data_IF_412353659817
#
_entry.id   IF_412353659817
#
_cell.length_a   1.000
_cell.length_b   1.000
_cell.length_c   1.000
_cell.angle_alpha   90.00
_cell.angle_beta   90.00
_cell.angle_gamma   90.00
#
_symmetry.space_group_name_H-M   'P 1'
#
loop_
_entity.id
_entity.type
_entity.pdbx_description
1 polymer ?
#
# COMPACT_ATOMS: atom_id res chain seq x y z
N UNK A 1 -19.52 53.11 33.78
CA UNK A 1 -20.21 52.87 33.10
C UNK A 1 -19.55 52.44 32.22
N UNK A 2 -19.51 50.63 31.68
CA UNK A 2 -18.46 50.29 30.71
C UNK A 2 -18.79 50.05 29.37
N UNK A 3 -18.75 50.68 28.75
CA UNK A 3 -18.94 50.74 27.14
C UNK A 3 -18.36 49.43 26.53
N UNK A 4 -19.77 48.72 25.94
CA UNK A 4 -19.97 47.52 25.16
C UNK A 4 -19.74 47.54 23.57
N UNK A 5 -18.94 48.98 23.42
CA UNK A 5 -18.98 48.76 22.22
C UNK A 5 -17.74 48.10 21.13
N UNK A 6 -17.62 47.11 21.64
CA UNK A 6 -16.71 46.05 20.83
C UNK A 6 -17.89 45.38 20.10
N UNK A 7 -18.04 45.59 18.64
CA UNK A 7 -18.64 45.09 17.89
C UNK A 7 -17.79 43.88 17.77
N UNK A 8 -18.68 42.76 18.24
CA UNK A 8 -17.53 41.61 18.11
C UNK A 8 -17.49 41.02 16.65
N UNK A 9 -16.24 40.76 16.37
CA UNK A 9 -15.84 39.63 14.93
C UNK A 9 -16.74 38.49 14.82
N UNK A 10 -17.04 37.84 15.77
CA UNK A 10 -18.24 37.20 15.66
C UNK A 10 -19.58 37.27 15.46
N UNK A 11 -20.00 38.58 14.92
CA UNK A 11 -21.47 38.68 14.12
C UNK A 11 -21.57 39.52 13.00
N UNK A 12 -20.22 39.88 12.45
CA UNK A 12 -19.75 40.33 11.24
C UNK A 12 -20.13 38.85 9.85
N UNK A 13 -21.50 38.57 9.73
CA UNK A 13 -22.08 37.33 8.60
C UNK A 13 -21.33 37.59 7.44
N UNK A 14 -21.32 38.59 7.20
CA UNK A 14 -20.51 39.28 5.54
C UNK A 14 -19.24 39.23 5.31
N UNK A 15 -18.85 39.82 6.12
CA UNK A 15 -16.74 39.73 6.56
C UNK A 15 -16.45 38.46 6.43
N UNK A 16 -16.90 37.66 7.39
CA UNK A 16 -16.62 35.85 7.61
C UNK A 16 -17.03 35.42 6.17
N UNK A 17 -18.04 35.78 5.75
CA UNK A 17 -18.08 35.02 4.35
C UNK A 17 -16.75 35.43 2.91
N UNK A 18 -16.54 36.62 2.74
CA UNK A 18 -15.94 36.90 1.83
C UNK A 18 -14.22 36.67 2.81
N UNK A 19 -14.23 36.42 4.25
CA UNK A 19 -12.84 36.12 4.17
C UNK A 19 -12.46 34.52 3.69
N UNK A 20 -14.15 33.73 4.06
CA UNK A 20 -13.58 32.53 4.14
C UNK A 20 -13.56 32.52 2.51
N UNK A 21 -14.18 32.93 1.18
CA UNK A 21 -13.59 33.05 0.18
C UNK A 21 -12.24 33.00 -0.01
N UNK A 22 -11.90 34.37 0.22
CA UNK A 22 -10.68 34.77 -0.08
C UNK A 22 -9.53 33.37 0.46
N UNK A 23 -9.82 32.52 1.50
CA UNK A 23 -8.68 31.75 1.93
C UNK A 23 -8.60 30.77 0.86
N UNK A 24 -9.73 30.37 0.98
CA UNK A 24 -10.38 28.96 -0.41
C UNK A 24 -9.74 29.14 -1.60
N UNK A 25 -9.90 30.41 -2.29
CA UNK A 25 -9.26 30.92 -3.57
C UNK A 25 -7.82 31.13 -3.50
N UNK A 26 -7.27 31.37 -2.43
CA UNK A 26 -6.00 31.26 -1.93
C UNK A 26 -5.45 29.69 -1.98
N UNK A 27 -6.19 29.01 -1.11
CA UNK A 27 -5.77 27.83 -1.12
C UNK A 27 -6.33 27.06 -2.62
N UNK A 28 -7.11 27.16 -2.98
CA UNK A 28 -7.05 26.34 -4.62
C UNK A 28 -5.87 26.88 -5.51
N UNK A 29 -5.36 28.00 -5.47
CA UNK A 29 -4.34 28.38 -6.00
C UNK A 29 -3.15 28.02 -5.85
N UNK A 30 -2.72 27.92 -4.21
CA UNK A 30 -1.72 26.87 -3.59
C UNK A 30 -1.49 25.80 -4.05
N UNK A 31 -2.10 25.44 -4.29
CA UNK A 31 -2.55 23.97 -4.60
C UNK A 31 -2.57 23.29 -6.28
N UNK A 32 -2.97 25.00 -7.03
CA UNK A 32 -2.57 25.05 -8.56
C UNK A 32 -1.03 24.51 -8.91
N UNK A 33 -0.11 26.09 -7.88
CA UNK A 33 1.02 26.04 -8.11
C UNK A 33 2.15 25.15 -7.90
N UNK A 34 1.62 24.57 -6.85
CA UNK A 34 2.58 22.92 -6.02
C UNK A 34 1.82 21.89 -7.26
N UNK A 35 0.87 21.36 -7.68
CA UNK A 35 0.79 20.51 -8.83
C UNK A 35 1.79 20.19 -9.50
N UNK A 36 2.53 19.34 -9.69
CA UNK A 36 3.77 18.31 -10.65
C UNK A 36 2.28 18.11 -11.78
N UNK A 37 2.64 18.52 -13.03
CA UNK A 37 2.00 17.66 -14.31
C UNK A 37 2.83 17.06 -14.97
N UNK A 38 3.84 17.45 -14.59
CA UNK A 38 5.10 15.79 -14.93
C UNK A 38 4.48 13.90 -14.50
N UNK A 39 4.37 12.87 -14.87
CA UNK A 39 3.86 11.69 -14.54
C UNK A 39 5.14 10.85 -13.65
N UNK A 40 4.14 10.81 -12.98
CA UNK A 40 5.22 9.72 -11.99
C UNK A 40 6.16 8.96 -12.55
N UNK A 41 7.71 8.71 -12.59
CA UNK A 41 8.26 7.64 -12.48
C UNK A 41 7.81 6.15 -12.78
N UNK A 42 8.28 5.56 -13.64
CA UNK A 42 7.63 3.72 -13.64
C UNK A 42 9.10 3.03 -13.47
N UNK A 43 8.93 1.50 -13.41
CA UNK A 43 10.61 0.80 -13.37
C UNK A 43 10.66 -0.21 -14.66
N UNK A 44 9.85 0.79 -15.55
CA UNK A 44 9.64 0.92 -16.70
C UNK A 44 9.43 -1.16 -17.06
N UNK A 45 9.16 -1.91 -16.50
CA UNK A 45 8.37 -3.37 -16.72
C UNK A 45 7.54 -4.15 -17.98
N UNK A 46 6.65 -2.73 -17.59
CA UNK A 46 5.36 -2.94 -18.31
C UNK A 46 5.60 -3.41 -19.91
N UNK A 47 6.65 -2.19 -20.18
CA UNK A 47 7.35 -2.36 -21.77
C UNK A 47 8.06 -3.47 -22.18
N UNK A 48 9.48 -3.16 -21.16
CA UNK A 48 10.46 -4.63 -21.07
C UNK A 48 9.60 -5.89 -21.03
N UNK A 49 8.56 -6.58 -21.00
CA UNK A 49 7.79 -7.62 -20.75
C UNK A 49 7.41 -8.04 -21.94
N UNK A 50 6.53 -7.04 -22.39
CA UNK A 50 5.90 -6.80 -23.53
C UNK A 50 6.96 -7.10 -24.86
N UNK A 51 7.41 -6.46 -24.89
CA UNK A 51 9.09 -6.59 -26.33
C UNK A 51 9.36 -7.78 -25.80
N UNK A 52 8.87 -8.34 -24.75
CA UNK A 52 9.53 -10.35 -24.44
C UNK A 52 8.96 -10.82 -25.07
N UNK A 53 7.52 -10.85 -25.32
CA UNK A 53 6.40 -11.14 -25.71
C UNK A 53 5.54 -11.75 -24.33
N UNK A 54 5.62 -11.29 -23.14
CA UNK A 54 4.97 -11.40 -21.99
C UNK A 54 3.81 -10.21 -21.26
N UNK A 55 3.36 -9.72 -21.98
CA UNK A 55 2.63 -8.39 -21.92
C UNK A 55 1.89 -8.98 -20.39
N UNK A 56 2.42 -8.08 -19.74
CA UNK A 56 1.64 -7.74 -17.92
C UNK A 56 1.77 -8.67 -16.78
N UNK A 57 3.24 -9.48 -17.40
CA UNK A 57 4.27 -10.29 -16.25
C UNK A 57 4.48 -10.08 -15.24
N UNK A 58 4.70 -8.77 -14.91
CA UNK A 58 5.15 -8.01 -13.73
C UNK A 58 3.93 -6.80 -13.38
N UNK A 59 3.18 -7.27 -13.54
CA UNK A 59 2.15 -6.28 -13.41
C UNK A 59 0.84 -6.77 -12.54
N UNK A 60 -0.08 -6.11 -12.01
CA UNK A 60 -1.25 -6.46 -11.32
C UNK A 60 -2.00 -7.11 -12.49
N UNK A 61 -2.65 -8.48 -12.64
CA UNK A 61 -3.77 -9.09 -13.51
C UNK A 61 -4.54 -9.79 -12.66
N UNK A 62 -4.61 -9.64 -11.25
CA UNK A 62 -5.45 -10.60 -10.06
C UNK A 62 -7.01 -10.35 -11.13
N UNK A 63 -8.07 -11.69 -11.39
CA UNK A 63 -8.92 -11.03 -11.64
C UNK A 63 -9.50 -11.48 -12.93
N UNK A 64 -8.22 -11.18 -13.81
CA UNK A 64 -8.19 -11.16 -15.15
C UNK A 64 -8.41 -12.72 -15.94
N UNK A 65 -8.14 -13.05 -17.21
CA UNK A 65 -7.93 -14.29 -17.42
C UNK A 65 -6.67 -14.58 -18.00
N UNK A 66 -6.36 -16.05 -17.08
CA UNK A 66 -5.01 -16.56 -17.36
C UNK A 66 -4.59 -17.47 -18.37
N UNK A 67 -3.90 -18.49 -18.63
CA UNK A 67 -3.31 -19.34 -19.08
C UNK A 67 -3.65 -20.59 -17.73
N UNK A 68 -3.38 -21.86 -18.32
CA UNK A 68 -3.01 -22.79 -16.82
C UNK A 68 -1.48 -22.66 -15.98
N UNK A 69 -0.34 -21.64 -16.65
CA UNK A 69 0.88 -20.95 -16.05
C UNK A 69 0.99 -19.75 -15.23
N UNK A 70 -0.78 -19.77 -15.25
CA UNK A 70 -0.64 -17.94 -14.32
C UNK A 70 -0.15 -16.76 -14.80
N UNK A 71 -0.37 -17.11 -16.75
CA UNK A 71 -0.23 -15.91 -17.36
C UNK A 71 -0.92 -15.10 -17.78
N UNK A 72 -0.86 -13.76 -17.50
CA UNK A 72 -2.41 -13.10 -18.24
C UNK A 72 -2.51 -13.44 -19.78
N UNK A 73 -3.96 -13.48 -20.08
CA UNK A 73 -4.53 -13.41 -21.66
C UNK A 73 -4.12 -11.85 -21.76
N UNK A 74 -3.33 -11.74 -22.92
CA UNK A 74 -3.09 -10.38 -23.42
C UNK A 74 -4.36 -9.63 -23.82
N UNK A 75 -5.38 -10.18 -24.34
CA UNK A 75 -6.66 -8.98 -24.15
C UNK A 75 -7.13 -8.68 -23.05
N UNK A 76 -7.42 -9.64 -22.68
CA UNK A 76 -7.73 -9.35 -21.41
C UNK A 76 -6.97 -8.45 -20.30
N UNK A 77 -5.91 -8.31 -20.57
CA UNK A 77 -4.72 -6.66 -20.11
C UNK A 77 -4.34 -6.06 -20.91
N UNK A 78 -5.04 -6.14 -22.25
CA UNK A 78 -5.20 -5.04 -23.21
C UNK A 78 -6.47 -4.42 -22.44
N UNK A 79 -7.57 -5.09 -22.35
CA UNK A 79 -9.38 -4.27 -21.86
C UNK A 79 -8.88 -4.07 -20.54
N UNK A 80 -8.01 -3.94 -19.66
CA UNK A 80 -7.88 -3.22 -18.54
C UNK A 80 -6.92 -1.99 -18.31
N UNK A 81 -6.34 -2.26 -19.42
CA UNK A 81 -5.39 -0.66 -20.05
C UNK A 81 -6.11 -0.10 -20.80
N UNK A 82 -7.29 -0.12 -21.49
CA UNK A 82 -7.93 0.48 -22.45
C UNK A 82 -8.95 1.04 -21.10
N UNK A 83 -9.35 0.46 -20.22
CA UNK A 83 -10.63 1.04 -19.35
C UNK A 83 -9.83 2.19 -18.72
N UNK A 84 -8.57 1.72 -17.75
CA UNK A 84 -7.62 2.54 -17.01
C UNK A 84 -7.55 4.40 -18.11
N UNK A 85 -7.30 3.71 -19.54
CA UNK A 85 -7.20 5.08 -20.23
C UNK A 85 -8.73 5.67 -20.29
N UNK A 86 -9.52 5.05 -20.39
CA UNK A 86 -10.94 5.47 -20.29
C UNK A 86 -11.52 6.50 -19.34
N UNK A 87 -11.20 5.80 -18.39
CA UNK A 87 -10.98 5.97 -16.90
C UNK A 87 -12.84 6.28 -16.54
N UNK A 88 -13.97 5.40 -17.27
CA UNK A 88 -15.25 5.69 -17.06
C UNK A 88 -15.68 3.91 -16.50
N UNK A 89 -17.37 4.42 -15.81
CA UNK A 89 -17.63 2.83 -15.25
C UNK A 89 -17.62 2.03 -16.49
N UNK A 90 -18.47 2.19 -17.66
CA UNK A 90 -18.78 2.05 -18.50
C UNK A 90 -17.66 1.02 -19.22
N UNK A 91 -16.36 1.77 -19.06
CA UNK A 91 -15.36 0.83 -19.74
C UNK A 91 -14.84 -0.13 -19.11
N UNK A 92 -14.99 0.25 -17.43
CA UNK A 92 -14.14 -0.85 -16.98
C UNK A 92 -15.38 -2.22 -16.34
N UNK A 93 -16.46 -1.76 -17.20
CA UNK A 93 -17.65 -3.18 -16.33
C UNK A 93 -17.21 -3.76 -17.96
N UNK A 94 -16.15 -3.73 -19.10
CA UNK A 94 -16.22 -4.45 -20.38
C UNK A 94 -14.53 -4.77 -20.21
N UNK A 95 -13.96 -4.96 -19.06
CA UNK A 95 -12.86 -5.33 -18.64
C UNK A 95 -13.31 -6.91 -18.51
N UNK A 96 -12.20 -7.50 -19.62
CA UNK A 96 -12.42 -9.17 -20.12
C UNK A 96 -11.94 -10.08 -18.52
N UNK A 97 -12.78 -10.69 -17.83
CA UNK A 97 -12.54 -11.08 -16.40
C UNK A 97 -12.04 -12.78 -16.40
N UNK A 98 -11.63 -13.27 -15.96
CA UNK A 98 -11.40 -14.90 -15.61
C UNK A 98 -12.24 -15.78 -15.45
N UNK A 99 -13.51 -15.04 -15.43
CA UNK A 99 -14.91 -15.85 -14.93
C UNK A 99 -14.68 -16.62 -13.10
N UNK A 100 -14.09 -15.90 -12.74
CA UNK A 100 -14.10 -15.98 -11.22
C UNK A 100 -14.86 -15.28 -10.27
N UNK A 101 -15.17 -15.03 -9.19
CA UNK A 101 -16.07 -14.86 -8.65
C UNK A 101 -15.68 -12.87 -8.04
N UNK A 102 -14.46 -13.03 -8.18
CA UNK A 102 -13.84 -11.55 -7.97
C UNK A 102 -13.99 -10.30 -8.98
N UNK A 103 -13.79 -9.10 -8.58
CA UNK A 103 -14.16 -7.96 -9.15
C UNK A 103 -13.01 -7.19 -9.11
N UNK A 104 -12.88 -6.33 -9.64
CA UNK A 104 -11.94 -4.95 -9.50
C UNK A 104 -12.36 -4.20 -8.76
N UNK A 105 -11.86 -4.19 -7.60
CA UNK A 105 -11.71 -3.37 -6.44
C UNK A 105 -11.77 -2.08 -6.73
N UNK A 106 -12.83 -0.79 -6.63
CA UNK A 106 -13.12 0.43 -6.83
C UNK A 106 -11.85 1.04 -7.82
N UNK A 107 -11.38 0.53 -9.36
CA UNK A 107 -10.90 1.02 -10.03
C UNK A 107 -10.91 2.33 -10.51
N UNK A 108 -12.23 3.14 -10.17
CA UNK A 108 -12.56 4.57 -10.24
C UNK A 108 -12.26 5.66 -9.58
N UNK A 109 -11.70 5.28 -8.56
CA UNK A 109 -11.34 5.91 -7.20
C UNK A 109 -10.59 7.00 -7.74
N UNK A 110 -9.14 6.85 -8.32
CA UNK A 110 -8.10 7.85 -8.84
C UNK A 110 -8.76 8.62 -9.66
N UNK A 111 -10.04 9.03 -10.36
CA UNK A 111 -10.48 9.86 -11.66
C UNK A 111 -11.28 10.82 -11.02
N UNK A 112 -11.38 10.90 -9.09
CA UNK A 112 -11.74 11.57 -8.41
C UNK A 112 -10.97 13.04 -7.93
N UNK A 113 -11.54 14.60 -8.22
CA UNK A 113 -11.05 15.57 -7.94
C UNK A 113 -11.29 15.79 -6.09
N UNK A 114 -10.29 16.00 -5.32
CA UNK A 114 -10.14 16.41 -4.28
C UNK A 114 -10.71 18.09 -4.16
N UNK A 115 -11.48 18.61 -3.07
CA UNK A 115 -12.15 19.41 -2.79
C UNK A 115 -10.84 20.04 -1.80
N UNK A 116 -9.94 19.79 -1.14
CA UNK A 116 -9.39 19.58 0.34
C UNK A 116 -7.74 18.17 -0.17
N UNK A 117 -6.68 19.04 0.43
CA UNK A 117 -5.74 18.52 0.29
C UNK A 117 -5.45 18.35 -1.14
N UNK A 118 -4.13 17.35 -1.58
CA UNK A 118 -3.56 17.13 -2.98
C UNK A 118 -4.70 16.41 -3.76
N UNK A 119 -4.65 16.60 -4.90
CA UNK A 119 -5.58 15.90 -5.90
C UNK A 119 -4.72 14.12 -5.65
N UNK A 120 -5.70 13.63 -6.72
CA UNK A 120 -5.56 12.19 -6.62
C UNK A 120 -4.85 11.74 -7.08
N UNK A 121 -3.72 12.77 -8.43
CA UNK A 121 -2.85 12.64 -9.01
C UNK A 121 -1.63 13.73 -8.37
N UNK A 122 -1.75 13.95 -7.54
CA UNK A 122 -0.50 15.29 -7.23
C UNK A 122 -0.02 14.27 -6.15
N UNK A 123 -0.10 13.28 -5.71
CA UNK A 123 0.87 12.34 -4.34
C UNK A 123 1.53 11.76 -5.42
N UNK A 124 2.63 11.78 -4.90
CA UNK A 124 4.36 11.17 -5.71
C UNK A 124 4.74 9.98 -4.61
N UNK A 125 4.85 8.81 -5.35
CA UNK A 125 6.13 7.93 -4.47
C UNK A 125 6.88 7.67 -5.43
N UNK A 126 8.57 7.17 -4.49
CA UNK A 126 9.56 6.09 -5.80
C UNK A 126 8.49 4.93 -7.00
N UNK A 127 9.57 5.28 -7.86
CA UNK A 127 9.07 3.69 -8.63
C UNK A 127 9.34 2.51 -8.00
N UNK A 128 8.20 1.94 -8.30
CA UNK A 128 8.80 0.10 -7.46
C UNK A 128 9.95 -0.65 -8.09
N UNK A 129 10.82 -0.60 -7.18
CA UNK A 129 11.67 -1.72 -7.66
C UNK A 129 11.46 -2.78 -9.30
N UNK A 130 12.60 -2.85 -10.13
CA UNK A 130 12.60 -3.50 -10.89
C UNK A 130 12.04 -4.96 -10.53
N UNK A 131 11.32 -6.04 -11.76
CA UNK A 131 11.07 -7.04 -11.29
C UNK A 131 12.12 -7.88 -11.34
N UNK A 132 13.41 -7.49 -11.85
CA UNK A 132 14.50 -8.76 -12.05
C UNK A 132 15.67 -8.19 -10.84
N UNK A 133 15.32 -7.02 -10.01
CA UNK A 133 16.40 -6.75 -9.17
C UNK A 133 16.38 -7.27 -8.16
N UNK A 134 17.70 -7.11 -7.55
CA UNK A 134 17.93 -7.98 -6.47
C UNK A 134 17.29 -7.00 -4.95
N UNK A 135 16.53 -5.63 -5.13
CA UNK A 135 16.02 -5.71 -4.01
C UNK A 135 14.35 -6.79 -4.21
N UNK A 136 14.00 -6.94 -5.26
CA UNK A 136 12.45 -7.59 -5.50
C UNK A 136 13.11 -8.46 -4.81
N UNK A 137 13.92 -9.51 -5.08
CA UNK A 137 14.54 -10.73 -4.67
C UNK A 137 14.66 -11.05 -3.28
N UNK A 138 15.64 -9.98 -2.72
CA UNK A 138 15.16 -10.02 -1.07
C UNK A 138 13.83 -10.11 -0.82
N UNK A 139 13.10 -8.61 -1.01
CA UNK A 139 11.61 -8.61 -0.78
C UNK A 139 10.57 -9.67 -0.73
N UNK A 140 10.41 -10.40 -1.84
CA UNK A 140 10.01 -11.92 -2.09
C UNK A 140 10.47 -12.87 -0.96
N UNK A 141 11.88 -13.22 -0.96
CA UNK A 141 12.44 -14.10 0.19
C UNK A 141 12.40 -13.93 1.42
N UNK A 142 11.92 -12.34 2.06
CA UNK A 142 11.57 -12.13 3.02
C UNK A 142 10.15 -12.34 3.39
N UNK A 143 8.90 -12.21 2.56
CA UNK A 143 7.86 -12.69 2.54
C UNK A 143 7.29 -13.85 3.12
N UNK A 144 8.70 -15.28 2.16
CA UNK A 144 8.23 -16.35 1.98
C UNK A 144 9.21 -17.07 3.78
N UNK A 145 10.09 -15.62 4.05
CA UNK A 145 10.29 -16.03 5.57
C UNK A 145 8.71 -15.62 6.57
N UNK A 146 8.58 -14.56 6.36
CA UNK A 146 7.53 -14.40 7.31
C UNK A 146 6.41 -15.38 7.32
N UNK A 147 6.14 -16.18 6.37
CA UNK A 147 5.36 -17.17 5.82
C UNK A 147 5.93 -18.47 6.78
N UNK A 148 6.98 -18.92 6.68
CA UNK A 148 7.40 -19.63 7.66
C UNK A 148 7.67 -19.26 9.03
N UNK A 149 7.91 -17.93 9.20
CA UNK A 149 7.83 -17.70 11.00
C UNK A 149 6.55 -17.75 11.78
N UNK A 150 5.62 -16.97 10.58
CA UNK A 150 4.00 -17.01 11.32
C UNK A 150 3.58 -17.27 12.67
N UNK A 151 4.18 -18.37 13.11
CA UNK A 151 3.84 -19.10 14.16
C UNK A 151 4.56 -18.86 15.42
N UNK A 152 5.69 -18.11 15.40
CA UNK A 152 7.15 -17.98 16.20
C UNK A 152 6.66 -16.99 16.71
N UNK A 153 6.58 -16.71 18.36
CA UNK A 153 6.24 -15.67 19.16
C UNK A 153 7.61 -14.43 19.54
N UNK A 154 7.41 -13.70 18.85
CA UNK A 154 8.10 -12.34 18.87
C UNK A 154 9.26 -12.12 20.16
N UNK A 155 8.91 -12.97 21.24
CA UNK A 155 9.51 -13.16 22.79
C UNK A 155 10.86 -14.04 22.77
N UNK A 156 10.40 -15.10 21.76
CA UNK A 156 11.82 -16.10 21.00
C UNK A 156 11.93 -15.86 20.16
N UNK A 157 12.28 -14.79 19.32
CA UNK A 157 12.93 -14.62 17.82
C UNK A 157 14.00 -14.56 18.08
N UNK A 158 15.04 -14.02 19.21
CA UNK A 158 16.47 -14.52 19.65
C UNK A 158 16.85 -16.07 19.54
N UNK A 159 15.99 -16.55 20.65
CA UNK A 159 16.17 -17.96 20.48
C UNK A 159 16.13 -19.10 19.94
N UNK A 160 15.16 -18.26 18.28
CA UNK A 160 14.84 -19.33 17.27
C UNK A 160 16.17 -19.68 16.25
N UNK A 161 15.84 -21.06 15.80
CA UNK A 161 16.44 -21.43 14.85
C UNK A 161 16.48 -20.87 13.67
N UNK A 162 14.93 -21.04 13.19
CA UNK A 162 14.58 -20.89 12.22
C UNK A 162 14.50 -19.22 11.86
N UNK A 163 14.54 -18.56 12.66
CA UNK A 163 15.06 -16.92 12.63
C UNK A 163 16.14 -16.86 12.36
N UNK A 164 17.40 -17.13 13.08
CA UNK A 164 18.32 -17.24 12.78
C UNK A 164 18.58 -17.80 11.54
N UNK A 165 17.95 -18.52 10.39
CA UNK A 165 18.79 -18.92 9.46
C UNK A 165 17.43 -18.10 8.29
N UNK A 166 16.72 -17.41 8.70
CA UNK A 166 16.10 -16.33 7.95
C UNK A 166 16.69 -14.84 7.58
N UNK A 167 17.18 -14.53 9.31
CA UNK A 167 17.95 -13.52 8.83
C UNK A 167 19.91 -13.92 8.35
N UNK A 168 20.40 -15.19 8.22
CA UNK A 168 21.62 -15.55 7.31
C UNK A 168 21.47 -15.66 6.21
N UNK A 169 19.91 -16.18 5.76
CA UNK A 169 19.48 -16.05 4.19
C UNK A 169 19.33 -14.33 3.68
N UNK A 170 18.64 -13.84 4.31
CA UNK A 170 18.50 -12.42 3.48
C UNK A 170 19.83 -11.64 3.60
N UNK A 171 20.59 -11.62 4.73
CA UNK A 171 21.76 -11.00 4.41
C UNK A 171 22.89 -11.26 3.80
N UNK A 172 22.68 -13.37 3.00
CA UNK A 172 23.73 -13.55 2.21
C UNK A 172 22.85 -13.19 0.63
N UNK A 173 21.75 -13.13 0.84
CA UNK A 173 20.90 -12.17 -0.53
C UNK A 173 21.33 -10.77 -0.92
N UNK A 174 21.92 -9.81 0.13
CA UNK A 174 22.33 -8.92 0.05
C UNK A 174 21.52 -7.81 0.66
N UNK A 175 20.19 -8.24 1.58
CA UNK A 175 19.41 -7.69 2.45
C UNK A 175 20.49 -5.82 2.97
N UNK A 176 21.34 -6.05 3.27
CA UNK A 176 21.88 -5.12 4.10
C UNK A 176 22.52 -4.47 3.06
N UNK A 177 22.81 -4.24 1.86
CA UNK A 177 23.26 -3.44 0.75
C UNK A 177 21.96 -2.87 0.26
N UNK A 178 20.46 -3.67 0.28
CA UNK A 178 19.52 -3.10 0.01
C UNK A 178 18.92 -2.10 0.90
N UNK A 179 18.84 -2.21 2.35
CA UNK A 179 18.18 -1.75 3.25
C UNK A 179 18.96 -0.82 4.38
N UNK A 180 20.71 -0.83 4.11
CA UNK A 180 21.61 -0.28 4.82
C UNK A 180 21.66 -0.25 5.89
N UNK A 181 21.27 -2.03 6.59
CA UNK A 181 21.25 -2.64 7.98
C UNK A 181 21.30 -4.03 8.20
N UNK A 182 21.99 -4.42 8.71
CA UNK A 182 22.12 -5.85 9.06
C UNK A 182 20.67 -6.53 9.83
N UNK A 183 20.10 -7.95 8.58
CA UNK A 183 18.97 -8.22 9.35
C UNK A 183 19.42 -9.04 10.26
N UNK A 184 18.98 -9.02 11.58
CA UNK A 184 19.38 -9.54 13.18
C UNK A 184 17.46 -10.12 13.64
N UNK A 185 17.67 -11.01 14.45
CA UNK A 185 16.53 -11.59 15.04
C UNK A 185 15.97 -9.78 15.97
N UNK A 186 16.72 -8.69 16.33
CA UNK A 186 16.22 -7.50 16.46
C UNK A 186 15.34 -6.99 15.43
N UNK A 187 15.78 -6.74 14.36
CA UNK A 187 15.82 -5.90 13.00
C UNK A 187 14.45 -6.35 12.27
N UNK A 188 14.75 -7.86 12.01
CA UNK A 188 13.61 -8.82 10.96
C UNK A 188 12.33 -8.39 11.08
N UNK A 189 12.01 -8.10 10.15
CA UNK A 189 10.03 -7.83 9.96
C UNK A 189 9.94 -6.46 10.94
N UNK A 190 10.98 -5.60 10.92
CA UNK A 190 11.20 -3.97 11.49
C UNK A 190 11.22 -3.39 10.22
N UNK A 191 10.31 -2.39 10.35
CA UNK A 191 10.13 -0.94 9.76
C UNK A 191 11.63 -0.21 9.36
N UNK A 192 12.27 0.97 8.80
CA UNK A 192 13.19 1.59 9.19
C UNK A 192 12.99 2.52 10.13
N UNK A 193 12.17 2.97 10.15
CA UNK A 193 11.35 4.13 11.30
C UNK A 193 12.00 4.53 12.61
N UNK A 194 12.59 5.77 12.90
CA UNK A 194 12.81 5.82 14.82
C UNK A 194 12.30 5.28 15.32
N UNK A 195 12.64 4.64 16.47
CA UNK A 195 12.07 3.75 17.34
C UNK A 195 11.43 2.33 17.31
N UNK A 196 11.05 1.48 15.93
CA UNK A 196 10.73 0.34 15.53
C UNK A 196 11.74 -0.27 15.51
N UNK A 197 13.22 -0.21 15.59
CA UNK A 197 13.95 -0.87 16.52
C UNK A 197 14.29 -0.94 17.91
N UNK A 198 13.68 -0.34 18.61
CA UNK A 198 13.85 -0.36 20.00
C UNK A 198 12.34 -1.04 20.51
N UNK A 199 12.66 -2.27 21.55
CA UNK A 199 11.75 -2.18 22.57
C UNK A 199 11.41 -4.07 21.58
N UNK A 200 10.01 -4.29 22.34
CA UNK A 200 9.17 -4.78 22.07
C UNK A 200 8.72 -4.80 20.21
N UNK A 201 8.24 -6.01 19.40
CA UNK A 201 7.72 -5.60 18.22
C UNK A 201 6.76 -5.54 18.02
N UNK A 202 5.43 -5.10 19.16
CA UNK A 202 4.29 -5.13 18.79
C UNK A 202 4.09 -3.64 19.47
N UNK A 203 3.72 -2.42 18.97
CA UNK A 203 3.81 -1.30 19.86
C UNK A 203 2.96 -1.70 20.74
N UNK A 204 2.98 -0.63 21.69
CA UNK A 204 2.25 -0.75 23.24
C UNK A 204 0.69 -0.26 22.54
N UNK A 205 0.57 0.92 21.86
CA UNK A 205 -0.87 1.36 21.40
C UNK A 205 -1.53 -0.33 20.92
N UNK A 206 -1.21 -1.15 20.51
CA UNK A 206 -2.24 -2.36 20.48
C UNK A 206 -2.17 -3.22 21.14
N UNK A 207 -1.93 -2.97 22.49
CA UNK A 207 -1.94 -3.95 23.91
C UNK A 207 -2.11 -3.19 25.04
N UNK A 208 -2.11 -2.35 25.09
CA UNK A 208 -2.42 -1.12 26.58
C UNK A 208 -4.03 -1.31 26.61
N UNK A 209 -4.83 -1.44 27.06
CA UNK A 209 -6.46 -1.44 27.33
C UNK A 209 -6.67 0.30 26.74
N UNK A 210 -7.78 0.18 25.88
CA UNK A 210 -8.51 1.49 25.27
C UNK A 210 -9.54 2.29 25.74
N UNK A 211 -9.46 3.46 26.54
CA UNK A 211 -11.09 3.75 27.19
C UNK A 211 -11.35 4.38 25.98
N UNK A 212 -12.67 3.54 25.95
CA UNK A 212 -14.19 4.23 24.69
C UNK A 212 -14.64 4.33 25.72
N UNK A 213 -15.21 5.45 25.80
CA UNK A 213 -16.94 6.41 26.30
C UNK A 213 -16.30 5.56 28.17
N UNK A 214 -17.22 5.53 28.76
CA UNK A 214 -16.91 4.63 30.21
C UNK A 214 -16.57 3.38 30.56
N UNK A 215 -15.88 2.39 29.42
CA UNK A 215 -15.38 1.21 29.15
C UNK A 215 -14.31 0.99 28.48
N UNK A 216 -13.97 -0.06 29.26
CA UNK A 216 -12.22 -0.31 28.72
C UNK A 216 -12.42 -1.59 27.75
N UNK A 217 -11.90 -0.84 26.78
CA UNK A 217 -11.48 -2.06 25.47
C UNK A 217 -10.24 -2.86 25.59
N UNK A 218 -10.62 -4.03 25.85
CA UNK A 218 -9.08 -4.76 25.90
C UNK A 218 -9.02 -5.24 24.76
N UNK A 219 -7.63 -4.78 23.80
CA UNK A 219 -7.18 -5.75 23.06
C UNK A 219 -7.29 -7.24 22.81
N UNK A 220 -7.96 -8.16 22.78
CA UNK A 220 -7.84 -9.24 22.14
C UNK A 220 -8.66 -9.74 21.69
N UNK A 221 -7.87 -10.37 20.27
CA UNK A 221 -8.39 -10.76 18.99
C UNK A 221 -8.63 -12.29 18.89
N UNK A 222 -9.58 -12.48 17.74
CA UNK A 222 -9.44 -14.20 17.38
C UNK A 222 -8.81 -14.14 16.32
N UNK A 223 -6.98 -14.96 16.73
CA UNK A 223 -6.35 -14.59 15.90
C UNK A 223 -6.31 -16.33 15.20
N UNK A 224 -5.93 -16.14 13.90
CA UNK A 224 -6.22 -17.35 12.64
C UNK A 224 -5.46 -18.71 13.40
N UNK A 225 -5.92 -19.65 13.17
CA UNK A 225 -5.82 -21.23 13.12
C UNK A 225 -3.95 -21.23 13.33
N UNK A 226 -3.36 -21.47 14.19
CA UNK A 226 -1.78 -21.78 13.95
C UNK A 226 -1.95 -23.26 12.80
N UNK A 227 -0.21 -23.08 12.09
CA UNK A 227 -0.44 -23.62 11.07
C UNK A 227 -1.48 -24.25 9.90
N UNK A 228 -1.96 -23.74 9.17
CA UNK A 228 -2.73 -23.47 8.18
C UNK A 228 -2.62 -22.56 7.51
N UNK A 229 -1.84 -22.61 5.93
CA UNK A 229 -1.97 -21.82 5.24
C UNK A 229 -2.94 -22.16 3.58
N UNK A 230 -2.72 -21.49 3.14
CA UNK A 230 -3.85 -21.25 1.88
C UNK A 230 -2.97 -21.11 0.48
N UNK A 231 -3.19 -21.44 -0.71
CA UNK A 231 -3.16 -21.17 -2.35
C UNK A 231 -1.55 -22.03 -1.87
N UNK A 232 -1.05 -23.18 -1.56
CA UNK A 232 -0.41 -23.99 -1.26
C UNK A 232 -0.06 -24.99 -2.42
N UNK A 233 -0.87 -25.11 -3.48
CA UNK A 233 -0.93 -26.20 -4.43
C UNK A 233 -1.16 -25.03 -5.52
N UNK A 234 -1.18 -25.69 -6.83
CA UNK A 234 -1.33 -25.18 -8.15
C UNK A 234 -2.94 -24.35 -8.52
N UNK A 235 -3.92 -25.72 -7.91
CA UNK A 235 -5.24 -25.74 -7.91
C UNK A 235 -5.99 -24.54 -7.46
N UNK A 236 -5.30 -24.49 -5.91
CA UNK A 236 -6.47 -23.63 -5.32
C UNK A 236 -5.16 -22.25 -5.02
N UNK A 237 -4.25 -22.40 -6.31
CA UNK A 237 -3.89 -20.82 -6.25
C UNK A 237 -4.40 -20.26 -7.56
N UNK A 238 -4.67 -20.93 -8.67
CA UNK A 238 -4.98 -20.61 -10.07
C UNK A 238 -6.26 -20.54 -9.94
N UNK A 239 -7.63 -20.85 -9.34
CA UNK A 239 -8.29 -20.30 -9.08
C UNK A 239 -9.13 -19.41 -8.74
#
# INVERSE_FOLDING_TARGET
MFDYSCNPKHLDFAGRREDARTIRDQKRDDAFEAFDPCPPETNGDEQRFEQMGFPGFAAFTKALAHNANGLVDANSFKSLLDAIQAGTQAAFEQVQLGGGKRLLANPLNAYSFQAIGNDSHGARMAAAPAFNSRNTAVDMVERYWMALCRDIPFDQYANSGLIRAACDDLNNLGFEQEFGFACTPQTLFRGPYAGCEVGPHVSQFLLQDVPFGNQPIQQRQRYPQPGYDYMTDLDSWSQ
#
